data_IF_293885980685
#
_entry.id   IF_293885980685
#
_cell.length_a   1.000
_cell.length_b   1.000
_cell.length_c   1.000
_cell.angle_alpha   90.00
_cell.angle_beta   90.00
_cell.angle_gamma   90.00
#
_symmetry.space_group_name_H-M   'P 1'
#
loop_
_entity.id
_entity.type
_entity.pdbx_description
1 polymer ?
#
# COMPACT_ATOMS: atom_id res chain seq x y z
N UNK A 1 -29.44 20.96 24.51
CA UNK A 1 -28.38 21.35 23.66
C UNK A 1 -28.11 20.58 22.48
N UNK A 2 -28.81 21.39 21.05
CA UNK A 2 -28.73 20.37 20.03
C UNK A 2 -27.24 20.70 19.68
N UNK A 3 -26.78 19.63 19.47
CA UNK A 3 -25.58 19.32 18.11
C UNK A 3 -25.51 19.13 17.10
N UNK A 4 -26.14 20.43 16.88
CA UNK A 4 -25.55 20.44 14.97
C UNK A 4 -25.06 19.92 14.24
N UNK A 5 -25.21 18.59 13.74
CA UNK A 5 -23.95 17.87 13.36
C UNK A 5 -23.87 18.77 11.53
N UNK A 6 -22.67 19.11 12.11
CA UNK A 6 -22.16 19.92 10.67
C UNK A 6 -21.90 19.28 9.82
N UNK A 7 -22.68 18.86 8.44
CA UNK A 7 -22.14 18.51 6.96
C UNK A 7 -20.62 18.60 6.89
N UNK A 8 -20.10 18.28 7.41
CA UNK A 8 -18.94 18.11 6.49
C UNK A 8 -19.20 17.77 5.08
N UNK A 9 -19.09 18.60 4.24
CA UNK A 9 -18.22 17.94 2.77
C UNK A 9 -17.53 17.46 2.54
N UNK A 10 -17.82 16.12 1.86
CA UNK A 10 -16.78 15.58 1.46
C UNK A 10 -15.28 16.09 1.10
N UNK A 11 -14.50 15.59 1.71
CA UNK A 11 -13.11 16.53 1.30
C UNK A 11 -12.41 15.77 0.81
N UNK A 12 -11.84 16.35 -0.71
CA UNK A 12 -11.27 15.79 -1.59
C UNK A 12 -9.65 15.61 -1.56
N UNK A 13 -9.11 14.50 -1.74
CA UNK A 13 -7.71 13.77 -1.32
C UNK A 13 -6.49 15.13 -1.72
N UNK A 14 -7.07 16.13 -2.35
CA UNK A 14 -6.43 17.55 -2.20
C UNK A 14 -6.55 17.97 -0.90
N UNK A 15 -7.55 18.00 0.09
CA UNK A 15 -7.67 18.52 1.12
C UNK A 15 -7.64 17.38 2.16
N UNK A 16 -7.82 16.16 1.91
CA UNK A 16 -7.27 15.16 3.02
C UNK A 16 -6.16 14.32 2.89
N UNK A 17 -5.07 14.18 3.93
CA UNK A 17 -4.13 13.79 3.50
C UNK A 17 -4.50 11.99 3.75
N UNK A 18 -5.36 11.48 4.38
CA UNK A 18 -5.88 10.31 5.23
C UNK A 18 -6.92 10.23 4.00
N UNK A 19 -7.26 10.82 3.21
CA UNK A 19 -8.52 10.74 2.05
C UNK A 19 -7.64 9.85 0.97
N UNK A 20 -6.53 10.65 0.78
CA UNK A 20 -5.42 10.25 -0.20
C UNK A 20 -4.87 8.99 -0.23
N UNK A 21 -4.69 8.75 1.17
CA UNK A 21 -4.09 7.24 1.83
C UNK A 21 -5.16 6.39 1.19
N UNK A 22 -6.70 6.66 1.82
CA UNK A 22 -7.25 5.88 1.39
C UNK A 22 -7.76 5.73 -0.14
N UNK A 23 -7.52 6.49 -1.02
CA UNK A 23 -7.65 6.58 -2.71
C UNK A 23 -6.62 5.51 -3.15
N UNK A 24 -5.29 5.84 -2.93
CA UNK A 24 -4.30 4.88 -3.01
C UNK A 24 -4.59 3.34 -2.20
N UNK A 25 -4.86 3.28 -1.38
CA UNK A 25 -5.61 1.66 -1.05
C UNK A 25 -6.88 1.15 -2.00
N UNK A 26 -7.51 2.18 -2.41
CA UNK A 26 -8.43 1.74 -3.06
C UNK A 26 -8.65 1.52 -4.68
N UNK A 27 -7.04 1.93 -5.13
CA UNK A 27 -6.60 2.27 -6.57
C UNK A 27 -5.64 0.95 -6.55
N UNK A 28 -5.12 0.39 -5.55
CA UNK A 28 -4.48 -0.93 -5.39
C UNK A 28 -3.06 -0.17 -5.74
N UNK A 29 -2.87 1.10 -5.17
CA UNK A 29 -1.18 1.41 -5.30
C UNK A 29 -0.68 1.50 -3.78
N UNK A 30 -1.00 1.03 -2.66
CA UNK A 30 -0.35 1.07 -1.82
C UNK A 30 -0.09 -0.25 -1.11
N UNK A 31 1.07 -0.45 -0.33
CA UNK A 31 1.29 -1.92 0.29
C UNK A 31 1.21 -1.52 1.50
N UNK A 32 0.39 -2.28 2.67
CA UNK A 32 0.49 -2.23 4.02
C UNK A 32 1.38 -2.93 4.57
N UNK A 33 2.37 -2.44 5.40
CA UNK A 33 3.46 -3.29 6.00
C UNK A 33 3.03 -3.60 7.32
N UNK A 34 2.66 -4.08 7.82
CA UNK A 34 1.86 -4.47 9.68
C UNK A 34 2.90 -5.25 10.21
N UNK A 35 4.13 -5.81 9.67
CA UNK A 35 5.52 -6.17 10.33
C UNK A 35 6.29 -5.39 10.55
N UNK A 36 6.62 -5.43 11.78
CA UNK A 36 7.88 -4.20 12.60
C UNK A 36 8.95 -4.14 11.68
N UNK A 37 8.89 -3.20 11.46
CA UNK A 37 9.82 -2.16 10.42
C UNK A 37 10.99 -0.86 11.33
N UNK A 38 12.31 -1.37 11.33
CA UNK A 38 13.15 -0.35 11.75
C UNK A 38 13.74 1.39 10.59
N UNK A 39 13.03 2.05 11.41
CA UNK A 39 12.91 3.86 10.71
C UNK A 39 14.82 3.49 10.86
N UNK A 40 15.42 3.17 11.22
CA UNK A 40 17.01 3.89 10.78
C UNK A 40 17.76 2.59 9.55
N UNK A 41 17.48 3.03 8.54
CA UNK A 41 17.87 3.04 7.01
C UNK A 41 16.78 1.87 6.30
N UNK A 42 16.31 0.55 7.13
CA UNK A 42 15.25 -0.30 7.11
C UNK A 42 13.83 0.04 5.88
N UNK A 43 13.58 1.29 6.69
CA UNK A 43 12.09 1.99 5.74
C UNK A 43 12.95 3.05 5.08
N UNK A 44 13.71 3.34 5.04
CA UNK A 44 14.32 3.99 3.76
C UNK A 44 14.83 3.44 2.62
N UNK A 45 15.49 2.08 3.09
CA UNK A 45 15.64 1.43 1.67
C UNK A 45 14.42 0.80 1.29
N UNK A 46 13.56 0.51 1.79
CA UNK A 46 12.13 0.11 1.63
C UNK A 46 11.85 1.10 0.26
N UNK A 47 11.88 2.43 0.34
CA UNK A 47 11.46 3.27 -0.16
C UNK A 47 12.29 3.62 -1.15
N UNK A 48 13.66 3.58 -0.70
CA UNK A 48 14.42 3.63 -2.18
C UNK A 48 14.31 2.49 -3.14
N UNK A 49 13.93 1.24 -3.07
CA UNK A 49 13.67 0.04 -3.86
C UNK A 49 12.42 0.62 -4.11
N UNK A 50 11.26 0.88 -3.46
CA UNK A 50 9.93 1.37 -4.53
C UNK A 50 10.25 2.11 -5.74
N UNK A 51 11.25 3.34 -5.42
CA UNK A 51 11.34 4.53 -6.16
C UNK A 51 12.19 3.45 -7.60
N UNK A 52 13.13 2.69 -7.49
CA UNK A 52 13.65 1.90 -8.50
C UNK A 52 12.76 1.13 -9.17
N UNK A 53 12.33 0.38 -8.54
CA UNK A 53 11.27 -0.39 -9.25
C UNK A 53 9.77 -0.47 -10.03
N UNK A 54 9.53 0.67 -9.03
CA UNK A 54 8.02 1.69 -9.98
C UNK A 54 7.23 0.95 -9.11
N UNK A 55 7.69 -0.23 -7.67
CA UNK A 55 6.76 -0.60 -7.36
C UNK A 55 5.48 0.24 -6.40
N UNK A 56 4.20 -0.24 -5.77
CA UNK A 56 4.09 0.37 -4.95
C UNK A 56 4.18 1.24 -3.68
N UNK A 57 3.18 1.96 -3.45
CA UNK A 57 3.56 2.76 -2.43
C UNK A 57 3.34 2.20 -0.93
N UNK A 58 4.45 2.09 -0.16
CA UNK A 58 4.71 1.27 1.31
C UNK A 58 4.16 2.08 2.52
N UNK A 59 2.78 1.74 3.07
CA UNK A 59 2.33 2.15 4.20
C UNK A 59 3.29 1.57 5.70
N UNK A 60 3.66 1.98 6.49
CA UNK A 60 4.79 1.72 7.40
C UNK A 60 3.66 1.30 8.32
N UNK A 61 2.49 0.65 9.12
CA UNK A 61 2.17 0.53 10.41
C UNK A 61 2.31 0.36 11.51
N UNK A 62 3.79 -0.52 11.32
CA UNK A 62 4.55 -0.95 12.68
C UNK A 62 6.01 -0.33 13.00
N UNK A 63 6.33 0.84 12.50
CA UNK A 63 7.31 1.14 12.97
C UNK A 63 7.98 1.07 14.74
N UNK A 64 9.00 0.68 14.48
CA UNK A 64 9.72 0.04 15.77
C UNK A 64 9.94 1.32 16.69
N UNK A 65 9.81 1.73 17.86
CA UNK A 65 9.98 2.61 18.79
C UNK A 65 8.75 3.47 18.94
N UNK A 66 7.78 3.20 18.06
CA UNK A 66 6.04 3.35 17.95
C UNK A 66 5.38 3.47 19.10
N UNK A 67 5.00 4.52 20.14
CA UNK A 67 4.40 4.28 20.97
C UNK A 67 2.82 4.15 20.99
N UNK A 68 1.87 3.36 22.12
CA UNK A 68 0.16 3.38 22.03
C UNK A 68 -0.04 4.38 21.49
N UNK A 69 0.39 5.81 22.14
CA UNK A 69 0.10 7.03 21.46
C UNK A 69 -0.64 7.83 20.44
N UNK A 70 0.12 6.78 19.12
CA UNK A 70 -0.62 6.69 17.98
C UNK A 70 0.74 7.31 16.94
N UNK A 71 1.90 7.79 17.35
CA UNK A 71 2.97 8.46 16.93
C UNK A 71 3.90 7.77 16.45
N UNK A 72 4.74 7.26 15.02
CA UNK A 72 3.39 7.43 14.05
C UNK A 72 3.93 6.54 12.75
N UNK A 73 2.69 6.18 11.91
CA UNK A 73 2.83 5.81 10.86
C UNK A 73 3.34 6.32 9.98
N UNK A 74 4.74 5.47 8.54
CA UNK A 74 5.07 6.02 7.80
C UNK A 74 4.54 5.94 6.06
N UNK A 75 3.94 6.71 5.15
CA UNK A 75 3.54 6.48 4.20
C UNK A 75 4.98 7.16 3.61
N UNK A 76 5.87 6.16 2.59
CA UNK A 76 6.97 6.62 1.63
C UNK A 76 6.19 6.37 0.37
N UNK A 77 7.00 7.29 -0.57
CA UNK A 77 7.04 7.11 -2.13
C UNK A 77 6.02 7.54 -2.22
N UNK A 78 5.39 8.85 -1.60
CA UNK A 78 3.63 9.22 -2.31
C UNK A 78 3.32 9.71 -3.53
N UNK A 79 4.26 10.11 -4.17
CA UNK A 79 3.93 10.29 -5.91
C UNK A 79 4.63 9.10 -6.36
N UNK A 80 4.48 8.24 -6.33
CA UNK A 80 4.51 6.79 -7.21
C UNK A 80 3.45 6.70 -8.32
N UNK A 81 3.52 6.59 -9.46
CA UNK A 81 2.29 5.65 -10.50
C UNK A 81 3.40 4.26 -10.67
N UNK A 82 2.56 3.64 -10.09
CA UNK A 82 3.03 2.20 -10.42
C UNK A 82 2.51 1.92 -11.63
N UNK A 83 3.38 1.38 -12.47
CA UNK A 83 2.92 0.82 -13.91
C UNK A 83 2.35 -0.88 -13.85
N UNK A 84 1.08 -0.94 -14.47
CA UNK A 84 0.55 -2.03 -14.11
C UNK A 84 1.66 -2.93 -14.81
N UNK A 85 1.85 -3.67 -14.89
CA UNK A 85 2.73 -4.47 -15.53
C UNK A 85 2.11 -6.17 -15.87
N UNK A 86 1.27 -5.70 -16.70
CA UNK A 86 0.69 -7.00 -17.67
C UNK A 86 1.56 -8.24 -17.27
N UNK A 87 1.70 -8.95 -16.31
CA UNK A 87 2.33 -10.19 -16.09
C UNK A 87 1.46 -10.82 -17.63
N UNK A 88 2.08 -10.79 -18.57
CA UNK A 88 2.17 -12.28 -19.54
C UNK A 88 1.68 -13.74 -18.84
N UNK A 89 0.69 -14.04 -18.39
CA UNK A 89 -0.08 -14.86 -18.04
C UNK A 89 0.40 -15.70 -19.03
N UNK A 90 1.40 -16.91 -18.68
CA UNK A 90 2.25 -18.12 -19.13
C UNK A 90 0.85 -19.05 -19.52
N UNK A 91 1.34 -19.57 -20.48
CA UNK A 91 -0.33 -20.31 -20.96
C UNK A 91 -0.30 -21.43 -19.82
N UNK A 92 -1.39 -21.45 -19.11
CA UNK A 92 -1.70 -22.54 -18.26
C UNK A 92 -1.19 -23.71 -18.58
N UNK A 93 -0.15 -24.65 -18.50
CA UNK A 93 0.39 -25.83 -18.73
C UNK A 93 -1.10 -26.60 -18.77
N UNK A 94 -1.38 -27.32 -19.72
CA UNK A 94 -2.76 -28.20 -19.71
C UNK A 94 -1.97 -29.49 -18.99
N UNK A 95 -3.10 -29.91 -17.89
CA UNK A 95 -3.05 -30.91 -17.04
C UNK A 95 -2.46 -32.07 -17.86
N UNK A 96 -1.84 -32.73 -17.86
CA UNK A 96 -0.86 -34.27 -17.95
C UNK A 96 -2.09 -34.88 -18.06
N UNK A 97 -2.55 -35.48 -19.33
CA UNK A 97 -3.53 -36.56 -19.21
C UNK A 97 -2.99 -37.49 -18.73
N UNK A 98 -3.42 -37.90 -18.21
CA UNK A 98 -3.06 -39.04 -17.32
C UNK A 98 -3.51 -40.45 -18.29
N UNK A 99 -2.38 -40.78 -18.99
CA UNK A 99 -2.50 -42.39 -19.13
C UNK A 99 -2.60 -43.21 -18.82
N UNK A 100 -4.82 -43.41 -19.07
CA UNK A 100 -5.83 -44.73 -18.39
C UNK A 100 -5.36 -45.16 -19.88
N UNK A 101 -4.27 -46.07 -19.96
CA UNK A 101 -4.42 -47.48 -20.47
C UNK A 101 -2.54 -48.23 -20.37
N UNK A 102 -3.24 -48.65 -19.61
CA UNK A 102 -2.19 -50.14 -19.07
C UNK A 102 -2.94 -51.32 -18.09
#
# INVERSE_FOLDING_TARGET
METSSLEETPKSSAQSYRRFIQELQDENNLVAIDSEVDPHLELAAIVRNVYETEDKTPLSNNVKGREENGLFRILGAPEIIHKIRETKRLPEVPPKEVLQDL
#
